data_IF_829387713487
#
_entry.id   IF_829387713487
#
_cell.length_a   1.000
_cell.length_b   1.000
_cell.length_c   1.000
_cell.angle_alpha   90.00
_cell.angle_beta   90.00
_cell.angle_gamma   90.00
#
_symmetry.space_group_name_H-M   'P 1'
#
loop_
_entity.id
_entity.type
_entity.pdbx_description
1 polymer ?
#
# COMPACT_ATOMS: atom_id res chain seq x y z
N UNK A 1 7.39 4.25 -10.50
CA UNK A 1 8.04 3.60 -10.17
C UNK A 1 8.18 2.43 -10.79
N UNK A 2 7.23 1.61 -10.71
CA UNK A 2 6.83 -0.03 -10.85
C UNK A 2 6.95 0.41 -12.86
N UNK A 3 6.25 1.44 -13.29
CA UNK A 3 6.91 1.17 -15.47
C UNK A 3 8.31 1.01 -15.54
N UNK A 4 9.18 1.69 -14.65
CA UNK A 4 10.62 1.83 -15.02
C UNK A 4 11.02 0.32 -14.81
N UNK A 5 10.38 0.33 -13.81
CA UNK A 5 10.27 -1.76 -13.15
C UNK A 5 10.88 -3.04 -14.37
N UNK A 6 9.28 -2.85 -14.73
CA UNK A 6 8.51 -3.79 -15.84
C UNK A 6 9.34 -3.04 -17.59
N UNK A 7 9.40 -2.04 -17.62
CA UNK A 7 10.72 -1.99 -18.50
C UNK A 7 11.96 -2.34 -18.74
N UNK A 8 12.62 -2.59 -17.50
CA UNK A 8 13.86 -3.38 -17.12
C UNK A 8 15.24 -2.74 -16.77
N UNK A 9 14.67 -1.32 -16.32
CA UNK A 9 14.99 -0.05 -16.26
C UNK A 9 16.36 -0.53 -14.60
N UNK A 10 15.84 -1.44 -14.09
CA UNK A 10 16.72 -2.14 -12.73
C UNK A 10 15.67 -2.88 -12.36
N UNK A 11 16.51 -3.12 -10.50
CA UNK A 11 15.68 -3.58 -9.48
C UNK A 11 14.66 -2.48 -8.63
N UNK A 12 14.11 -3.00 -8.10
CA UNK A 12 13.32 -1.26 -7.53
C UNK A 12 12.13 -2.35 -6.33
N UNK A 13 13.06 -1.77 -5.34
CA UNK A 13 11.89 -1.93 -4.20
C UNK A 13 10.42 -1.24 -3.74
N UNK A 14 9.47 -1.95 -3.84
CA UNK A 14 8.09 -1.64 -4.24
C UNK A 14 7.05 -2.31 -3.43
N UNK A 15 6.18 -1.70 -2.29
CA UNK A 15 4.97 -1.97 -1.77
C UNK A 15 4.40 -3.12 -2.38
N UNK A 16 4.44 -4.05 -2.34
CA UNK A 16 2.78 -5.00 -2.49
C UNK A 16 2.12 -4.90 -3.35
N UNK A 17 0.94 -4.08 -2.69
CA UNK A 17 0.03 -3.43 -3.31
C UNK A 17 -0.10 -2.72 -4.68
N UNK A 18 1.14 -1.81 -5.02
CA UNK A 18 1.20 -1.13 -5.67
C UNK A 18 2.00 -2.46 -7.31
N UNK A 19 2.61 -3.09 -7.14
CA UNK A 19 3.12 -4.00 -7.65
C UNK A 19 1.86 -5.44 -7.84
N UNK A 20 0.87 -5.25 -7.18
CA UNK A 20 0.47 -6.90 -7.24
C UNK A 20 0.08 -7.60 -8.62
N UNK A 21 -0.52 -6.48 -9.66
CA UNK A 21 -0.96 -7.39 -11.30
C UNK A 21 0.07 -7.56 -11.67
N UNK A 22 1.49 -6.60 -11.60
CA UNK A 22 2.45 -7.27 -12.29
C UNK A 22 3.52 -8.17 -11.44
N UNK A 23 3.21 -8.91 -10.88
CA UNK A 23 3.63 -9.93 -9.83
C UNK A 23 2.48 -10.62 -10.33
N UNK A 24 1.27 -10.80 -10.02
CA UNK A 24 0.48 -11.85 -11.15
C UNK A 24 0.61 -12.35 -12.25
N UNK A 25 0.70 -11.24 -13.21
CA UNK A 25 0.82 -11.65 -14.50
C UNK A 25 2.16 -11.99 -14.97
N UNK A 26 3.60 -11.49 -14.32
CA UNK A 26 4.77 -11.71 -14.61
C UNK A 26 5.29 -10.99 -15.62
N UNK A 27 5.17 -9.74 -15.34
CA UNK A 27 5.94 -8.99 -15.40
C UNK A 27 6.75 -8.68 -14.81
N UNK A 28 6.46 -8.86 -13.41
CA UNK A 28 7.86 -8.57 -12.62
C UNK A 28 7.89 -9.72 -11.86
N UNK A 29 9.16 -10.15 -11.23
CA UNK A 29 9.02 -11.53 -10.15
C UNK A 29 10.03 -10.44 -9.09
N UNK A 30 9.34 -11.35 -7.88
CA UNK A 30 10.14 -11.12 -6.44
C UNK A 30 11.57 -11.99 -6.91
N UNK A 31 12.54 -10.75 -6.46
CA UNK A 31 14.46 -11.50 -6.56
C UNK A 31 14.36 -11.94 -5.13
N UNK A 32 13.58 -11.66 -4.12
CA UNK A 32 14.16 -12.21 -2.64
C UNK A 32 13.20 -12.43 -1.78
N UNK A 33 12.66 -13.58 -2.06
CA UNK A 33 10.98 -13.76 -1.58
C UNK A 33 11.76 -14.24 0.07
N UNK A 34 12.55 -14.56 0.09
CA UNK A 34 13.16 -15.57 1.54
C UNK A 34 13.10 -14.17 2.61
N UNK A 35 13.25 -12.88 2.11
CA UNK A 35 13.62 -11.63 2.83
C UNK A 35 12.59 -10.69 2.64
N UNK A 36 11.53 -10.22 4.16
CA UNK A 36 11.18 -9.20 3.94
C UNK A 36 11.85 -7.71 4.76
N UNK A 37 11.57 -7.08 3.43
CA UNK A 37 12.08 -5.40 3.44
C UNK A 37 10.80 -4.37 3.82
N UNK A 38 11.34 -3.99 4.79
CA UNK A 38 10.47 -2.63 5.02
C UNK A 38 10.90 -1.49 4.97
N UNK A 39 10.23 -0.40 4.33
CA UNK A 39 11.37 0.55 4.50
C UNK A 39 11.16 1.68 5.67
N UNK A 40 10.52 1.41 6.37
CA UNK A 40 11.00 1.59 8.01
C UNK A 40 10.67 0.40 9.20
N UNK A 41 11.16 0.50 10.30
CA UNK A 41 11.14 0.02 11.35
C UNK A 41 9.98 -0.36 11.96
N UNK A 42 8.73 0.21 11.30
CA UNK A 42 7.11 0.35 11.87
C UNK A 42 6.46 -0.41 10.74
N UNK A 43 5.78 -1.28 11.44
CA UNK A 43 5.19 -2.34 10.20
C UNK A 43 4.20 -1.29 9.37
N UNK A 44 4.25 -1.15 7.70
CA UNK A 44 4.06 -0.24 7.10
C UNK A 44 2.43 -0.29 7.19
N UNK A 45 1.94 0.96 7.92
CA UNK A 45 0.28 1.32 8.56
C UNK A 45 0.08 2.29 7.47
N UNK A 46 -1.21 2.41 7.00
CA UNK A 46 -1.65 3.25 6.44
C UNK A 46 -2.48 4.09 7.44
N UNK A 47 -2.32 5.49 7.50
CA UNK A 47 -2.75 6.31 8.32
C UNK A 47 -4.13 7.28 7.70
N UNK A 48 -5.26 7.67 8.16
CA UNK A 48 -5.92 8.13 8.24
C UNK A 48 -5.84 9.34 8.83
N UNK A 49 -5.26 10.71 8.38
CA UNK A 49 -5.22 11.77 8.89
C UNK A 49 -6.32 13.20 8.65
N UNK A 50 -6.64 13.16 9.59
CA UNK A 50 -8.02 14.43 9.12
C UNK A 50 -7.72 15.30 11.00
N UNK A 51 -7.54 16.47 10.53
CA UNK A 51 -7.73 17.73 11.87
C UNK A 51 -8.64 17.14 13.27
N UNK A 52 -7.86 17.58 14.34
CA UNK A 52 -8.74 17.93 15.32
C UNK A 52 -9.77 18.45 15.50
N UNK A 53 -11.05 17.87 15.45
CA UNK A 53 -12.21 19.15 15.41
C UNK A 53 -13.14 18.36 16.86
N UNK A 54 -13.36 19.39 17.47
CA UNK A 54 -14.98 18.99 18.78
C UNK A 54 -16.24 18.37 18.39
N UNK A 55 -16.15 18.42 16.86
CA UNK A 55 -17.44 18.14 16.22
C UNK A 55 -17.11 17.48 15.08
N UNK A 56 -17.14 16.22 14.86
CA UNK A 56 -16.82 15.42 13.78
C UNK A 56 -18.20 15.58 12.66
N UNK A 57 -18.34 15.80 11.39
CA UNK A 57 -19.43 15.69 10.77
C UNK A 57 -19.80 13.97 10.42
N UNK A 58 -21.10 13.96 10.64
CA UNK A 58 -21.70 12.35 10.05
C UNK A 58 -21.11 12.08 8.86
N UNK A 59 -20.74 12.50 8.10
CA UNK A 59 -20.47 12.38 6.70
C UNK A 59 -18.91 12.37 6.57
N UNK A 60 -18.36 12.78 7.72
CA UNK A 60 -16.52 12.01 8.08
C UNK A 60 -16.86 10.98 8.57
N UNK A 61 -17.45 10.71 9.90
CA UNK A 61 -18.07 9.18 10.01
C UNK A 61 -18.67 8.19 8.78
N UNK A 62 -19.03 8.40 8.70
CA UNK A 62 -19.74 7.35 7.85
C UNK A 62 -18.47 7.06 6.14
N UNK A 63 -17.70 8.14 5.85
CA UNK A 63 -16.62 7.85 4.93
C UNK A 63 -15.50 6.71 5.91
N UNK A 64 -15.08 7.14 6.91
CA UNK A 64 -14.28 6.40 7.57
C UNK A 64 -14.87 4.96 7.88
N UNK A 65 -16.37 4.49 8.25
CA UNK A 65 -16.62 3.56 8.50
C UNK A 65 -16.51 2.84 6.66
N UNK A 66 -17.04 3.29 5.86
CA UNK A 66 -16.70 2.82 4.62
C UNK A 66 -15.63 2.84 3.97
N UNK A 67 -14.58 3.54 4.18
CA UNK A 67 -13.01 3.20 3.91
C UNK A 67 -12.52 1.82 4.88
N UNK A 68 -13.25 1.76 6.08
CA UNK A 68 -12.91 0.44 7.18
C UNK A 68 -13.25 -0.68 6.84
N UNK A 69 -14.48 -0.68 5.78
CA UNK A 69 -15.20 -1.58 4.86
C UNK A 69 -14.43 -2.31 3.54
N UNK A 70 -14.41 -1.34 2.97
CA UNK A 70 -13.77 -1.68 1.58
C UNK A 70 -12.10 -1.94 1.63
N UNK A 71 -11.24 -1.33 2.54
CA UNK A 71 -9.66 -1.68 2.48
C UNK A 71 -9.10 -2.53 3.25
N UNK A 72 -9.05 -3.68 2.65
CA UNK A 72 -8.51 -4.94 3.52
C UNK A 72 -7.08 -4.46 3.88
N UNK A 73 -6.90 -5.05 5.19
CA UNK A 73 -5.74 -4.89 6.01
C UNK A 73 -4.23 -5.54 4.93
N UNK A 74 -3.50 -4.67 4.99
CA UNK A 74 -2.41 -4.81 4.93
C UNK A 74 -1.66 -5.23 5.24
N UNK A 75 -1.23 -6.60 5.40
CA UNK A 75 -0.22 -7.57 6.31
C UNK A 75 1.08 -7.44 5.47
#
# INVERSE_FOLDING_TARGET
>A
MTASAVAGLGIALLPDWLCRDELADGSLVDLFPDYECAAADFGTSTWLVYPSRDYMPLKLSAFIDCLKSEIPEFA
#
